data_IF_151431099278
#
_entry.id   IF_151431099278
#
_cell.length_a   1.000
_cell.length_b   1.000
_cell.length_c   1.000
_cell.angle_alpha   90.00
_cell.angle_beta   90.00
_cell.angle_gamma   90.00
#
_symmetry.space_group_name_H-M   'P 1'
#
loop_
_entity.id
_entity.type
_entity.pdbx_description
1 polymer ?
#
# COMPACT_ATOMS: atom_id res chain seq x y z
N UNK A 1 2.07 20.75 -24.89
CA UNK A 1 0.62 20.79 -24.81
C UNK A 1 0.30 19.35 -24.85
N UNK A 2 0.09 18.53 -23.83
CA UNK A 2 -0.28 17.23 -23.23
C UNK A 2 -0.33 16.69 -21.48
N UNK A 3 -0.53 17.79 -20.58
CA UNK A 3 -0.62 18.02 -19.49
C UNK A 3 -2.21 17.42 -19.36
N UNK A 4 -2.83 17.96 -19.87
CA UNK A 4 -4.25 18.04 -19.91
C UNK A 4 -5.30 16.83 -20.51
N UNK A 5 -4.42 16.38 -21.22
CA UNK A 5 -5.11 15.11 -21.52
C UNK A 5 -5.30 13.50 -20.88
N UNK A 6 -3.95 13.75 -20.08
CA UNK A 6 -4.09 12.71 -19.33
C UNK A 6 -4.57 12.53 -18.09
N UNK A 7 -4.65 13.47 -17.56
CA UNK A 7 -5.67 13.82 -16.06
C UNK A 7 -6.71 13.49 -16.54
N UNK A 8 -7.44 13.86 -17.30
CA UNK A 8 -8.46 13.50 -18.07
C UNK A 8 -8.95 12.31 -18.32
N UNK A 9 -8.28 11.48 -18.88
CA UNK A 9 -8.14 9.63 -18.66
C UNK A 9 -8.31 9.19 -17.77
N UNK A 10 -7.48 9.43 -16.31
CA UNK A 10 -7.73 9.12 -14.84
C UNK A 10 -8.81 9.30 -14.38
N UNK A 11 -9.12 10.67 -14.66
CA UNK A 11 -10.23 10.79 -13.69
C UNK A 11 -11.98 10.35 -14.64
N UNK A 12 -11.28 10.10 -15.74
CA UNK A 12 -12.58 9.49 -17.07
C UNK A 12 -12.85 7.85 -16.18
N UNK A 13 -11.84 7.87 -16.00
CA UNK A 13 -11.39 6.06 -15.26
C UNK A 13 -12.46 5.98 -14.13
N UNK A 14 -11.81 6.84 -13.09
CA UNK A 14 -12.71 6.73 -11.65
C UNK A 14 -14.16 7.55 -12.16
N UNK A 15 -14.37 8.55 -12.97
CA UNK A 15 -15.83 8.12 -12.70
C UNK A 15 -16.50 7.15 -13.49
N UNK A 16 -16.09 6.36 -14.21
CA UNK A 16 -17.26 4.83 -14.85
C UNK A 16 -16.99 4.11 -13.87
N UNK A 17 -15.66 4.12 -12.92
CA UNK A 17 -15.84 2.96 -11.99
C UNK A 17 -16.49 3.22 -11.21
N UNK A 18 -16.71 4.19 -10.66
CA UNK A 18 -17.75 4.97 -10.05
C UNK A 18 -19.53 5.39 -10.11
N UNK A 19 -19.88 5.02 -11.15
CA UNK A 19 -20.87 5.07 -11.77
C UNK A 19 -21.51 6.72 -12.09
N UNK A 20 -20.37 7.43 -12.43
CA UNK A 20 -20.63 9.04 -12.06
C UNK A 20 -20.62 9.45 -13.33
N UNK A 21 -21.39 10.96 -13.59
CA UNK A 21 -21.51 11.34 -14.98
C UNK A 21 -21.27 12.62 -14.69
N UNK A 22 -21.51 12.96 -13.34
CA UNK A 22 -21.40 14.81 -13.21
C UNK A 22 -20.54 15.05 -11.89
N UNK A 23 -20.03 16.55 -12.05
CA UNK A 23 -19.18 16.75 -10.77
C UNK A 23 -20.52 16.75 -9.42
N UNK A 24 -21.22 17.04 -9.30
CA UNK A 24 -22.67 16.63 -8.58
C UNK A 24 -22.84 15.53 -7.93
N UNK A 25 -23.12 14.54 -9.29
CA UNK A 25 -22.76 13.13 -8.39
C UNK A 25 -21.66 12.64 -7.81
N UNK A 26 -20.58 13.01 -8.19
CA UNK A 26 -19.28 12.48 -7.41
C UNK A 26 -19.02 12.91 -6.24
N UNK A 27 -19.84 14.84 -5.73
CA UNK A 27 -19.49 14.91 -4.09
C UNK A 27 -20.72 14.23 -3.70
N UNK A 28 -21.89 13.99 -4.14
CA UNK A 28 -22.78 13.22 -3.85
C UNK A 28 -22.50 11.29 -3.53
N UNK A 29 -21.76 11.07 -4.03
CA UNK A 29 -20.79 9.96 -4.19
C UNK A 29 -19.90 9.94 -3.12
N UNK A 30 -18.75 10.45 -3.35
CA UNK A 30 -18.07 10.86 -2.21
C UNK A 30 -18.58 10.83 -0.42
N UNK A 31 -19.39 12.03 -0.63
CA UNK A 31 -19.91 11.98 0.81
C UNK A 31 -20.54 10.68 1.42
N UNK A 32 -21.23 10.04 0.68
CA UNK A 32 -21.77 8.16 0.93
C UNK A 32 -20.53 7.32 1.30
N UNK A 33 -19.15 7.64 0.87
CA UNK A 33 -18.59 6.83 0.41
C UNK A 33 -18.08 5.96 2.28
N UNK A 34 -17.89 4.70 2.42
CA UNK A 34 -16.83 3.90 3.32
C UNK A 34 -15.76 4.23 3.14
N UNK A 35 -14.53 4.78 4.34
CA UNK A 35 -12.82 4.55 3.46
C UNK A 35 -12.70 3.29 2.61
N UNK A 36 -13.32 1.73 2.92
CA UNK A 36 -12.91 0.78 2.02
C UNK A 36 -13.26 1.26 0.49
N UNK A 37 -14.19 2.31 0.69
CA UNK A 37 -14.43 2.58 -1.30
C UNK A 37 -13.01 2.86 -1.64
N UNK A 38 -12.92 4.03 -1.23
CA UNK A 38 -11.72 5.10 -1.52
C UNK A 38 -10.54 4.34 -1.55
N UNK A 39 -10.12 2.90 -0.89
CA UNK A 39 -8.98 2.00 -1.23
C UNK A 39 -9.40 1.19 -2.05
N UNK A 40 -10.49 1.01 -2.28
CA UNK A 40 -11.15 0.24 -3.63
C UNK A 40 -10.19 1.15 -5.39
N UNK A 41 -10.25 2.63 -5.10
CA UNK A 41 -9.47 2.54 -6.32
C UNK A 41 -8.15 2.56 -6.38
N UNK A 42 -7.28 2.35 -5.60
CA UNK A 42 -5.59 1.98 -5.42
C UNK A 42 -5.42 1.06 -6.39
N UNK A 43 -5.96 0.13 -7.32
CA UNK A 43 -5.55 -1.48 -8.48
C UNK A 43 -5.71 -0.08 -9.30
N UNK A 44 -6.78 0.73 -9.49
CA UNK A 44 -6.75 1.96 -11.03
C UNK A 44 -5.84 2.36 -11.21
N UNK A 45 -5.41 2.90 -10.03
CA UNK A 45 -4.27 4.20 -9.73
C UNK A 45 -2.97 3.62 -10.12
N UNK A 46 -2.87 2.47 -9.33
CA UNK A 46 -1.58 1.84 -9.79
C UNK A 46 -1.30 1.27 -11.56
N UNK A 47 -2.47 0.68 -12.27
CA UNK A 47 -2.90 0.43 -13.45
C UNK A 47 -2.42 1.66 -14.00
N UNK A 48 -2.56 2.59 -14.07
CA UNK A 48 -2.97 3.99 -14.71
C UNK A 48 -1.51 4.49 -14.50
N UNK A 49 -0.82 4.43 -13.22
CA UNK A 49 0.90 4.56 -13.35
C UNK A 49 1.51 3.94 -14.05
N UNK A 50 1.46 2.33 -14.25
CA UNK A 50 2.26 1.51 -15.17
C UNK A 50 2.29 1.61 -16.80
N UNK A 51 0.50 2.43 -16.78
CA UNK A 51 0.66 2.30 -18.35
C UNK A 51 1.16 4.00 -18.52
N UNK A 52 1.69 4.75 -17.80
CA UNK A 52 2.32 6.13 -18.14
C UNK A 52 1.56 7.23 -17.23
N UNK A 53 0.27 7.18 -17.20
CA UNK A 53 -0.22 8.38 -16.79
C UNK A 53 0.48 9.59 -15.90
N UNK A 54 0.56 10.59 -16.49
CA UNK A 54 1.26 11.48 -15.33
C UNK A 54 1.20 11.56 -13.90
N UNK A 55 -0.26 11.77 -13.80
CA UNK A 55 -0.99 11.86 -12.59
C UNK A 55 -1.15 10.86 -11.67
N UNK A 56 -1.12 9.40 -12.30
CA UNK A 56 -1.10 8.14 -11.59
C UNK A 56 0.46 8.01 -11.04
N UNK A 57 1.14 8.62 -11.68
CA UNK A 57 2.63 8.41 -11.55
C UNK A 57 3.18 9.12 -10.27
N UNK A 58 2.50 10.34 -10.38
CA UNK A 58 2.66 11.63 -9.27
C UNK A 58 1.71 10.83 -7.86
N UNK A 59 0.79 10.39 -8.06
CA UNK A 59 -0.04 9.87 -7.03
C UNK A 59 0.67 8.82 -6.22
N UNK A 60 1.44 7.82 -7.02
CA UNK A 60 1.92 6.47 -6.58
C UNK A 60 3.52 6.80 -5.79
N UNK A 61 4.06 7.95 -6.61
CA UNK A 61 5.17 8.58 -5.63
C UNK A 61 5.53 9.05 -4.67
N UNK A 62 4.02 10.41 -5.08
CA UNK A 62 3.77 10.88 -3.32
C UNK A 62 3.58 9.92 -2.25
N UNK A 63 2.89 8.80 -2.73
CA UNK A 63 2.17 8.15 -1.58
C UNK A 63 3.47 7.27 -0.73
N UNK A 64 4.92 6.64 -1.93
CA UNK A 64 5.93 6.18 -1.29
C UNK A 64 6.09 6.85 -0.24
N UNK A 65 6.98 8.56 -1.04
CA UNK A 65 7.30 9.34 -0.14
C UNK A 65 7.00 10.01 1.16
N UNK A 66 5.43 9.23 1.40
CA UNK A 66 5.02 9.73 2.44
C UNK A 66 5.02 8.56 3.35
N UNK A 67 5.20 7.36 2.59
CA UNK A 67 5.31 6.14 3.72
C UNK A 67 6.56 5.57 4.21
N UNK A 68 7.36 6.39 3.19
CA UNK A 68 9.25 6.78 3.63
C UNK A 68 9.31 7.52 4.74
N UNK A 69 8.60 8.88 4.42
CA UNK A 69 8.82 9.92 5.82
C UNK A 69 8.60 9.24 7.10
N UNK A 70 6.70 8.58 6.77
CA UNK A 70 6.46 8.28 8.07
C UNK A 70 7.45 7.16 9.05
N UNK A 71 8.17 6.50 7.65
CA UNK A 71 9.65 5.47 8.42
C UNK A 71 10.61 5.95 9.39
N UNK A 72 10.62 7.61 8.64
CA UNK A 72 11.64 8.59 9.21
C UNK A 72 11.73 8.93 10.20
N UNK A 73 10.47 9.34 10.44
CA UNK A 73 9.93 9.57 12.09
C UNK A 73 9.98 8.43 13.18
N UNK A 74 10.57 7.46 12.87
CA UNK A 74 11.16 6.15 13.85
C UNK A 74 12.61 6.40 14.40
N UNK A 75 13.34 6.98 13.41
CA UNK A 75 14.68 7.12 13.00
C UNK A 75 15.34 6.01 12.21
N UNK A 76 16.42 5.94 12.28
CA UNK A 76 17.12 4.59 11.35
C UNK A 76 16.90 3.49 11.66
N UNK A 77 16.19 2.91 11.16
CA UNK A 77 16.27 1.10 11.48
C UNK A 77 17.87 0.07 11.60
N UNK A 78 17.63 -0.16 13.13
CA UNK A 78 18.28 -1.30 13.75
C UNK A 78 18.30 -2.47 13.16
N UNK A 79 17.58 -2.53 12.12
CA UNK A 79 17.15 -4.02 11.78
C UNK A 79 16.51 -3.98 9.93
N UNK A 80 16.24 -4.68 9.37
CA UNK A 80 15.41 -4.95 7.69
C UNK A 80 14.19 -4.10 8.31
N UNK A 81 13.95 -3.38 7.21
CA UNK A 81 12.39 -3.16 7.01
C UNK A 81 12.21 -4.41 6.46
N UNK A 82 10.27 -4.11 7.35
CA UNK A 82 9.50 -5.32 6.73
C UNK A 82 8.14 -4.75 5.99
N UNK A 83 8.11 -5.25 4.71
CA UNK A 83 6.97 -4.70 3.83
C UNK A 83 5.48 -5.36 4.13
N UNK A 84 4.36 -4.93 4.26
CA UNK A 84 3.42 -5.50 4.22
C UNK A 84 1.93 -4.54 3.87
N UNK A 85 1.12 -5.67 3.93
CA UNK A 85 -0.09 -5.04 2.96
C UNK A 85 -0.28 -5.34 1.34
N UNK A 86 -0.82 -5.18 1.03
CA UNK A 86 -1.42 -5.20 -0.49
C UNK A 86 -0.55 -4.37 -1.41
N UNK A 87 -0.45 -3.25 -0.95
CA UNK A 87 0.41 -1.90 -1.39
C UNK A 87 1.91 -2.49 -1.97
N UNK A 88 2.50 -3.24 -0.77
CA UNK A 88 4.15 -2.80 -0.61
C UNK A 88 4.46 -4.58 -1.17
N UNK A 89 3.16 -5.52 -0.80
CA UNK A 89 3.41 -7.11 -0.92
C UNK A 89 3.65 -7.33 -2.65
N UNK A 90 2.70 -6.50 -3.09
CA UNK A 90 2.22 -7.47 -4.90
C UNK A 90 3.58 -6.34 -5.42
N UNK A 91 3.92 -5.94 -6.94
CA UNK A 91 4.55 -5.71 -7.56
C UNK A 91 3.60 -4.25 -8.34
N UNK A 92 3.33 -2.98 -7.49
CA UNK A 92 2.82 -1.78 -7.71
C UNK A 92 4.01 -1.05 -7.56
N UNK A 93 3.56 0.38 -8.34
CA UNK A 93 4.05 1.15 -8.42
C UNK A 93 4.52 1.58 -7.56
N UNK A 94 4.01 1.96 -6.24
CA UNK A 94 4.18 2.23 -4.74
C UNK A 94 5.23 1.80 -4.03
N UNK A 95 5.14 0.26 -4.19
CA UNK A 95 6.09 -0.91 -3.59
C UNK A 95 7.88 -0.08 -4.59
N UNK A 96 7.47 -0.51 -5.69
CA UNK A 96 9.09 -0.51 -6.87
C UNK A 96 9.46 1.43 -5.89
N UNK A 97 8.83 2.43 -5.68
CA UNK A 97 9.01 3.65 -5.25
C UNK A 97 9.61 3.64 -3.56
N UNK A 98 9.04 3.04 -2.91
CA UNK A 98 9.67 2.65 -1.52
C UNK A 98 10.60 1.91 -1.61
N UNK A 99 11.15 1.14 -2.54
CA UNK A 99 12.19 0.42 -2.78
C UNK A 99 13.12 1.06 -3.19
N UNK A 100 13.15 1.87 -4.33
CA UNK A 100 14.23 2.87 -4.59
C UNK A 100 14.73 3.92 -3.70
N UNK A 101 13.69 4.17 -2.18
CA UNK A 101 14.09 5.64 -1.50
C UNK A 101 14.77 4.33 0.09
N UNK A 102 14.11 3.37 0.05
CA UNK A 102 14.90 2.58 0.92
C UNK A 102 16.44 2.23 0.77
N UNK A 103 16.87 2.63 2.43
CA UNK A 103 18.52 2.62 2.16
C UNK A 103 18.36 1.34 3.17
N UNK A 104 18.10 0.24 3.77
CA UNK A 104 18.05 -0.47 4.81
C UNK A 104 17.58 -2.22 3.92
N UNK A 105 18.14 -3.09 4.50
CA UNK A 105 17.82 -3.85 4.06
C UNK A 105 16.09 -4.57 4.22
N UNK A 106 15.51 -5.31 3.15
CA UNK A 106 14.15 -5.36 2.94
C UNK A 106 13.75 -6.87 2.38
N UNK A 107 12.45 -6.87 3.82
CA UNK A 107 12.11 -8.52 3.82
C UNK A 107 10.02 -7.95 3.40
N UNK A 108 9.69 -8.87 2.86
CA UNK A 108 8.39 -8.86 3.08
C UNK A 108 7.25 -9.91 3.68
N UNK A 109 6.23 -9.52 4.57
CA UNK A 109 5.64 -9.89 5.38
C UNK A 109 5.18 -11.23 5.42
N UNK A 110 5.38 -12.31 6.11
CA UNK A 110 4.46 -13.62 6.31
C UNK A 110 3.26 -13.31 6.69
N UNK A 111 2.59 -14.38 6.44
CA UNK A 111 1.04 -14.80 6.81
C UNK A 111 0.96 -14.07 8.78
N UNK A 112 0.80 -12.87 8.72
CA UNK A 112 0.49 -12.32 10.29
C UNK A 112 -0.14 -13.31 11.01
N UNK A 113 -1.27 -14.02 10.95
CA UNK A 113 -1.73 -15.26 11.63
C UNK A 113 -0.79 -15.84 12.75
N UNK A 114 0.40 -16.29 11.90
CA UNK A 114 1.53 -16.97 12.27
C UNK A 114 1.91 -16.24 13.15
N UNK A 115 2.34 -15.11 13.09
CA UNK A 115 2.92 -14.07 14.02
C UNK A 115 2.08 -14.31 15.39
N UNK A 116 0.72 -13.74 14.96
CA UNK A 116 -0.11 -13.46 16.09
C UNK A 116 0.19 -14.90 17.03
N UNK A 117 0.14 -16.22 16.36
CA UNK A 117 -0.25 -17.67 17.26
C UNK A 117 1.25 -17.63 17.96
N UNK A 118 2.27 -17.66 17.70
CA UNK A 118 3.35 -17.22 18.25
C UNK A 118 3.41 -16.15 19.21
N UNK A 119 2.96 -14.86 19.57
CA UNK A 119 2.70 -14.48 20.57
C UNK A 119 1.64 -14.60 21.68
N UNK A 120 0.53 -16.07 20.69
CA UNK A 120 0.10 -16.30 21.97
C UNK A 120 0.74 -17.18 22.70
N UNK A 121 1.67 -18.23 22.06
CA UNK A 121 2.37 -19.27 22.25
C UNK A 121 3.08 -18.79 23.47
N UNK A 122 3.78 -17.56 23.50
CA UNK A 122 4.87 -17.21 24.24
C UNK A 122 3.59 -16.68 25.61
N UNK A 123 2.96 -16.96 26.00
CA UNK A 123 1.62 -16.47 27.04
C UNK A 123 1.53 -17.86 27.62
N UNK A 124 1.75 -19.26 26.87
CA UNK A 124 1.04 -20.56 27.40
C UNK A 124 1.74 -21.61 27.39
N UNK A 125 2.99 -20.83 26.81
CA UNK A 125 4.47 -22.30 27.48
C UNK A 125 5.67 -21.27 27.48
N UNK A 126 7.10 -22.47 27.70
CA UNK A 126 7.76 -21.39 27.79
C UNK A 126 8.43 -20.52 26.51
N UNK A 127 9.32 -19.50 26.40
CA UNK A 127 9.55 -18.77 25.32
C UNK A 127 10.56 -19.71 24.12
N UNK A 128 11.67 -20.80 24.66
CA UNK A 128 12.00 -21.60 24.07
C UNK A 128 11.00 -22.55 23.00
N UNK A 129 10.42 -23.20 23.46
CA UNK A 129 8.76 -23.92 23.32
C UNK A 129 8.55 -22.69 21.89
N UNK A 130 7.81 -21.91 22.18
CA UNK A 130 7.47 -21.31 21.77
C UNK A 130 8.25 -20.19 20.31
N UNK A 131 9.24 -20.21 20.43
CA UNK A 131 10.39 -20.18 19.56
C UNK A 131 10.84 -21.34 18.52
N UNK A 132 10.88 -22.52 19.69
CA UNK A 132 10.58 -23.98 18.50
C UNK A 132 9.52 -24.34 17.84
N UNK A 133 8.11 -23.87 18.48
CA UNK A 133 7.25 -24.03 17.47
C UNK A 133 6.67 -23.22 16.50
N UNK A 134 7.71 -21.85 16.39
CA UNK A 134 7.52 -20.37 15.29
C UNK A 134 8.34 -21.18 13.92
N UNK A 135 9.45 -21.63 14.46
CA UNK A 135 10.30 -22.18 13.62
C UNK A 135 9.95 -23.45 12.58
N UNK A 136 8.68 -24.03 13.24
CA UNK A 136 7.84 -25.11 12.63
C UNK A 136 6.87 -24.70 11.72
N UNK A 137 6.40 -23.67 11.90
CA UNK A 137 5.40 -23.04 11.52
C UNK A 137 5.49 -22.33 9.80
N UNK A 138 7.04 -21.65 9.35
CA UNK A 138 7.95 -20.58 9.00
C UNK A 138 8.32 -21.57 7.69
#
# INVERSE_FOLDING_TARGET
MGLHNAGEKLAAKIAAHAGIDSRDALVQWAGRQQPSAFAALAPLICAAAIAGDPLATRLTTEAAARLVATLGDLGPPDGPVVLAGSLLTRDTPVRAAVLAALPAPVSTSHDPALGAAWLALRHVTSAEEADNLHRRML
#
